data_IF_528860320223
#
_entry.id   IF_528860320223
#
_cell.length_a   1.000
_cell.length_b   1.000
_cell.length_c   1.000
_cell.angle_alpha   90.00
_cell.angle_beta   90.00
_cell.angle_gamma   90.00
#
_symmetry.space_group_name_H-M   'P 1'
#
loop_
_entity.id
_entity.type
_entity.pdbx_description
1 polymer ?
#
# COMPACT_ATOMS: atom_id res chain seq x y z
N UNK A 1 -12.32 9.28 -10.32
CA UNK A 1 -10.52 9.10 -10.15
C UNK A 1 -10.72 8.09 -11.63
N UNK A 2 -9.86 9.84 -12.61
CA UNK A 2 -9.65 9.05 -13.94
C UNK A 2 -8.35 7.55 -13.96
N UNK A 3 -7.65 7.56 -13.31
CA UNK A 3 -6.79 6.42 -13.00
C UNK A 3 -6.73 5.69 -12.39
N UNK A 4 -6.41 4.65 -13.03
CA UNK A 4 -6.37 3.30 -12.11
C UNK A 4 -5.69 2.34 -12.69
N UNK A 5 -4.78 2.10 -11.69
CA UNK A 5 -4.06 1.10 -11.75
C UNK A 5 -3.64 -0.24 -10.67
N UNK A 6 -3.81 -1.57 -11.42
CA UNK A 6 -4.00 -3.18 -11.07
C UNK A 6 -2.94 -3.73 -10.78
N UNK A 7 -2.55 -4.45 -9.57
CA UNK A 7 -1.67 -4.86 -9.19
C UNK A 7 -1.75 -6.37 -7.88
N UNK A 8 -0.34 -6.94 -7.72
CA UNK A 8 -1.02 -7.47 -6.91
C UNK A 8 -0.07 -7.95 -5.77
N UNK A 9 0.36 -8.06 -4.18
CA UNK A 9 1.13 -8.37 -3.56
C UNK A 9 2.03 -10.03 -3.94
N UNK A 10 3.22 -9.27 -4.35
CA UNK A 10 3.77 -9.76 -4.82
C UNK A 10 4.88 -10.55 -3.43
N UNK A 11 5.07 -10.44 -2.43
CA UNK A 11 6.01 -10.66 -1.36
C UNK A 11 5.34 -9.64 -0.12
N UNK A 12 5.95 -10.36 1.29
CA UNK A 12 5.98 -9.63 1.95
C UNK A 12 7.56 -9.39 2.93
N UNK A 13 7.23 -8.12 3.13
CA UNK A 13 8.83 -8.14 4.31
C UNK A 13 9.18 -8.24 5.33
N UNK A 14 10.31 -7.79 5.86
CA UNK A 14 10.11 -8.50 7.32
C UNK A 14 9.42 -8.35 8.73
N UNK A 15 8.61 -6.96 8.33
CA UNK A 15 8.17 -6.23 9.60
C UNK A 15 6.60 -6.84 9.15
N UNK A 16 6.03 -7.59 7.65
CA UNK A 16 4.91 -7.94 7.32
C UNK A 16 4.19 -7.25 6.91
N UNK A 17 4.20 -6.06 6.13
CA UNK A 17 3.94 -5.36 4.91
C UNK A 17 3.70 -5.85 3.57
N UNK A 18 3.11 -5.47 3.21
CA UNK A 18 2.68 -6.10 2.02
C UNK A 18 3.34 -5.61 0.85
N UNK A 19 4.72 -6.24 0.08
CA UNK A 19 4.40 -5.48 -1.17
C UNK A 19 4.51 -5.46 -2.32
N UNK A 20 4.14 -5.09 -3.03
CA UNK A 20 3.38 -5.04 -4.12
C UNK A 20 4.23 -4.86 -5.32
N UNK A 21 3.96 -5.97 -6.70
CA UNK A 21 3.80 -4.98 -8.01
C UNK A 21 3.58 -4.06 -8.86
N UNK A 22 3.47 -2.97 -7.80
CA UNK A 22 3.11 -1.69 -8.39
C UNK A 22 4.52 -0.75 -8.54
N UNK A 23 4.78 -0.57 -9.25
CA UNK A 23 6.36 0.19 -8.69
C UNK A 23 6.48 1.77 -8.80
N UNK A 24 7.14 2.58 -8.01
CA UNK A 24 7.37 3.68 -7.65
C UNK A 24 7.06 4.74 -8.99
N UNK A 25 7.78 4.19 -10.43
CA UNK A 25 7.33 4.79 -11.71
C UNK A 25 6.02 4.82 -12.24
N UNK A 26 5.30 3.72 -11.89
CA UNK A 26 3.79 3.42 -12.42
C UNK A 26 2.89 4.54 -11.70
N UNK A 27 3.22 4.88 -10.51
CA UNK A 27 2.90 6.12 -9.38
C UNK A 27 3.58 7.31 -9.50
N UNK A 28 4.16 7.63 -10.95
CA UNK A 28 4.80 8.75 -10.48
C UNK A 28 3.97 10.00 -10.72
N UNK A 29 2.72 9.87 -11.73
CA UNK A 29 1.43 10.52 -11.49
C UNK A 29 0.26 10.89 -10.58
N UNK A 30 0.75 9.88 -9.56
CA UNK A 30 -0.36 9.75 -8.46
C UNK A 30 0.06 10.84 -7.63
N UNK A 31 -1.24 11.64 -6.77
CA UNK A 31 -1.21 12.63 -5.51
C UNK A 31 -0.50 11.67 -4.34
N UNK A 32 0.19 12.19 -3.33
CA UNK A 32 0.69 11.47 -2.03
C UNK A 32 -0.59 12.13 -1.10
N UNK A 33 -1.83 12.24 -1.23
CA UNK A 33 -2.67 12.68 -0.15
C UNK A 33 -3.88 11.95 -0.28
N UNK A 34 -4.86 12.87 0.47
CA UNK A 34 -6.19 11.90 0.37
C UNK A 34 -7.25 11.50 -1.04
N UNK A 35 -6.82 11.88 -2.47
CA UNK A 35 -7.16 12.11 -3.41
C UNK A 35 -6.91 10.73 -4.21
N UNK A 36 -5.86 9.96 -3.72
CA UNK A 36 -5.46 8.47 -4.18
C UNK A 36 -6.26 7.68 -3.38
N UNK A 37 -6.72 6.55 -3.22
CA UNK A 37 -7.65 5.46 -2.82
C UNK A 37 -6.95 4.22 -3.12
N UNK A 38 -5.79 3.42 -2.24
CA UNK A 38 -5.84 2.28 -2.54
C UNK A 38 -6.47 1.00 -1.68
N UNK A 39 -6.46 -0.01 -2.76
CA UNK A 39 -7.43 -1.50 -1.99
C UNK A 39 -6.74 -2.13 -2.47
N UNK A 40 -6.71 -3.20 -1.09
CA UNK A 40 -6.17 -4.60 -1.14
C UNK A 40 -7.12 -5.12 -0.30
N UNK A 41 -7.34 -6.45 -0.78
CA UNK A 41 -8.64 -7.04 -1.07
C UNK A 41 -9.82 -6.36 -0.45
N UNK A 42 -10.15 -6.74 0.67
CA UNK A 42 -11.59 -6.08 1.60
C UNK A 42 -11.32 -4.48 2.51
N UNK A 43 -10.11 -4.23 2.44
CA UNK A 43 -8.97 -3.28 2.51
C UNK A 43 -8.85 -1.96 2.10
N UNK A 44 -9.01 -0.63 2.34
CA UNK A 44 -8.88 0.48 1.61
C UNK A 44 -8.31 1.68 3.00
N UNK A 45 -7.44 1.81 1.89
CA UNK A 45 -7.02 3.67 2.88
C UNK A 45 -6.56 4.48 1.55
N UNK A 46 -6.64 5.97 2.08
CA UNK A 46 -6.55 6.96 1.21
C UNK A 46 -4.90 7.24 1.27
N UNK A 47 -4.04 8.22 0.45
CA UNK A 47 -3.15 8.65 0.70
C UNK A 47 -2.03 7.36 0.05
N UNK A 48 -0.61 7.96 -0.38
CA UNK A 48 0.54 7.22 -0.76
C UNK A 48 1.40 7.60 0.18
N UNK A 49 2.16 7.51 1.80
CA UNK A 49 3.09 8.01 2.04
C UNK A 49 4.69 7.91 2.09
N UNK A 50 5.35 8.47 2.74
CA UNK A 50 6.48 8.11 2.91
C UNK A 50 6.65 7.32 4.04
N UNK A 51 8.07 7.00 3.94
CA UNK A 51 8.42 5.80 5.04
C UNK A 51 8.67 6.80 6.75
N UNK A 52 8.83 8.07 6.71
CA UNK A 52 8.85 8.98 7.76
C UNK A 52 7.46 9.50 7.92
N UNK A 53 6.36 8.95 7.84
CA UNK A 53 5.31 9.27 8.20
C UNK A 53 5.13 8.93 9.66
N UNK A 54 3.97 9.84 10.15
CA UNK A 54 3.90 10.49 11.71
C UNK A 54 2.26 9.52 12.04
N UNK A 55 1.91 8.94 11.06
CA UNK A 55 0.40 8.34 11.22
C UNK A 55 0.53 7.11 12.96
N UNK A 56 -1.04 7.77 13.29
CA UNK A 56 -1.00 6.33 14.54
C UNK A 56 -0.62 5.44 14.24
N UNK A 57 -0.82 4.65 15.24
CA UNK A 57 -0.37 2.93 15.72
C UNK A 57 -1.78 2.54 14.95
N UNK A 58 -1.65 0.93 14.59
CA UNK A 58 -2.82 0.68 14.26
C UNK A 58 -3.90 1.04 13.39
N UNK A 59 -2.83 2.29 12.32
CA UNK A 59 -3.64 2.70 11.04
C UNK A 59 -3.22 1.63 9.80
N UNK A 60 -4.02 1.61 9.21
CA UNK A 60 -3.85 1.01 7.48
C UNK A 60 -3.55 2.05 6.58
N UNK A 61 -1.79 1.94 6.43
CA UNK A 61 -1.20 2.99 5.26
C UNK A 61 -0.66 2.62 4.32
N UNK A 62 -0.68 3.20 3.03
CA UNK A 62 -0.52 2.69 2.12
C UNK A 62 0.85 3.90 1.83
N UNK A 63 2.00 3.17 1.34
CA UNK A 63 3.51 4.00 0.96
C UNK A 63 4.53 3.70 0.41
N UNK A 64 5.29 4.24 -0.54
CA UNK A 64 6.70 3.82 -1.20
C UNK A 64 8.03 3.51 -0.25
N UNK A 65 8.10 2.19 0.02
CA UNK A 65 8.91 1.76 0.83
C UNK A 65 10.41 1.63 0.31
N UNK A 66 11.27 0.50 1.09
CA UNK A 66 12.74 0.32 0.36
C UNK A 66 12.28 -0.46 -1.13
N UNK A 67 11.61 -1.25 -1.26
CA UNK A 67 11.02 -1.97 -2.39
C UNK A 67 11.08 -1.28 -3.58
N UNK A 68 10.75 0.36 -3.61
CA UNK A 68 10.70 0.79 -4.66
C UNK A 68 9.36 0.48 -5.08
N UNK A 69 8.47 -0.02 -4.34
CA UNK A 69 7.21 -0.50 -4.61
C UNK A 69 6.34 0.27 -3.96
N UNK A 70 4.71 0.18 -4.07
CA UNK A 70 3.67 0.05 -3.17
C UNK A 70 3.51 -0.90 -2.17
N UNK A 71 3.62 -0.41 -1.09
CA UNK A 71 3.51 -1.48 0.15
C UNK A 71 2.78 -1.00 0.95
N UNK A 72 1.58 -2.29 1.52
CA UNK A 72 0.87 -1.76 2.51
C UNK A 72 0.70 -2.15 3.81
N UNK A 73 0.96 -1.28 4.91
CA UNK A 73 1.19 -1.17 6.22
C UNK A 73 0.35 -1.44 7.15
N UNK A 74 0.46 -1.85 8.54
CA UNK A 74 -0.19 -1.30 9.57
C UNK A 74 0.75 -0.74 10.50
N UNK A 75 0.69 0.60 11.00
CA UNK A 75 1.54 1.41 11.51
C UNK A 75 2.01 0.23 13.13
N UNK A 76 2.91 0.13 13.31
CA UNK A 76 3.17 -0.51 14.54
C UNK A 76 2.77 -2.26 14.64
N UNK A 77 1.97 -3.02 13.32
CA UNK A 77 2.11 -4.62 13.48
C UNK A 77 1.63 -4.92 12.37
N UNK A 78 1.82 -6.44 12.10
CA UNK A 78 2.24 -6.97 10.91
C UNK A 78 0.79 -7.02 10.08
N UNK A 79 0.96 -6.42 9.36
CA UNK A 79 0.22 -6.02 8.08
C UNK A 79 -0.47 -7.66 7.68
N UNK A 80 0.08 -8.71 7.37
CA UNK A 80 -0.09 -9.65 6.73
C UNK A 80 -0.98 -10.41 7.84
N UNK A 81 -0.92 -10.18 9.04
CA UNK A 81 -1.62 -11.26 10.24
C UNK A 81 -2.69 -10.38 10.34
N UNK A 82 -2.56 -8.97 10.52
CA UNK A 82 -4.12 -8.24 10.76
C UNK A 82 -5.00 -8.25 9.84
N UNK A 83 -4.34 -8.45 8.60
CA UNK A 83 -5.39 -8.30 7.45
C UNK A 83 -5.80 -9.24 6.53
N UNK A 84 -4.82 -10.68 7.27
CA UNK A 84 -5.39 -11.71 6.99
C UNK A 84 -5.12 -12.05 4.84
N UNK A 85 -4.09 -11.06 4.29
CA UNK A 85 -3.82 -11.22 3.27
C UNK A 85 -2.46 -11.84 2.95
N UNK A 86 -2.40 -12.60 1.75
CA UNK A 86 -1.58 -13.44 1.19
C UNK A 86 -0.88 -12.98 -0.10
N UNK A 87 0.29 -13.21 -0.42
CA UNK A 87 0.81 -13.34 -1.78
C UNK A 87 -0.14 -13.16 -3.22
N UNK A 88 -0.32 -12.76 -4.06
CA UNK A 88 -1.07 -13.20 -4.90
C UNK A 88 -2.29 -12.26 -5.11
N UNK A 89 -2.61 -11.15 -4.00
CA UNK A 89 -3.86 -11.01 -3.50
C UNK A 89 -3.94 -9.63 -4.49
N UNK A 90 -4.97 -9.24 -4.66
CA UNK A 90 -4.83 -8.28 -5.81
C UNK A 90 -5.25 -6.86 -5.06
N UNK A 91 -4.20 -5.83 -5.70
CA UNK A 91 -4.26 -4.60 -4.94
C UNK A 91 -4.38 -3.69 -6.36
N UNK A 92 -5.69 -2.24 -5.78
CA UNK A 92 -5.59 -1.60 -7.04
C UNK A 92 -5.47 -0.21 -6.16
N UNK A 93 -4.95 0.60 -7.21
CA UNK A 93 -4.61 1.98 -6.84
C UNK A 93 -5.57 3.34 -7.53
N UNK A 94 -6.48 3.85 -7.23
CA UNK A 94 -6.87 4.80 -8.02
C UNK A 94 -6.84 6.24 -7.78
N UNK A 95 -6.88 7.52 -8.88
CA UNK A 95 -7.10 8.31 -8.38
C UNK A 95 -7.64 9.38 -9.76
#
# INVERSE_FOLDING_TARGET
MPVRIVGIVNSISESGNLVTDITADQLAGAPRDERVLVRCNDHETNGIFQVDHEQPAMTLIALIGESNCLEVEVVGDNARIMLGVSTGQKVEVCW
#
